data_IF_019496687480
#
_entry.id   IF_019496687480
#
_cell.length_a   1.000
_cell.length_b   1.000
_cell.length_c   1.000
_cell.angle_alpha   90.00
_cell.angle_beta   90.00
_cell.angle_gamma   90.00
#
_symmetry.space_group_name_H-M   'P 1'
#
loop_
_entity.id
_entity.type
_entity.pdbx_description
1 polymer ?
#
# COMPACT_ATOMS: atom_id res chain seq x y z
N UNK A 1 -16.65 -24.80 -61.60
CA UNK A 1 -17.33 -23.43 -61.40
C UNK A 1 -18.18 -23.41 -59.88
N UNK A 2 -17.23 -23.29 -59.29
CA UNK A 2 -17.56 -24.34 -57.56
C UNK A 2 -17.81 -22.65 -56.50
N UNK A 3 -18.79 -22.11 -56.81
CA UNK A 3 -19.28 -21.05 -55.56
C UNK A 3 -19.04 -21.46 -54.11
N UNK A 4 -18.50 -20.48 -53.92
CA UNK A 4 -17.72 -20.61 -51.62
C UNK A 4 -19.24 -19.76 -51.48
N UNK A 5 -19.96 -20.73 -49.95
CA UNK A 5 -20.91 -19.81 -49.66
C UNK A 5 -20.29 -18.31 -49.44
N UNK A 6 -21.25 -17.14 -49.16
CA UNK A 6 -21.10 -16.00 -48.83
C UNK A 6 -20.97 -15.77 -47.04
N UNK A 7 -19.51 -15.63 -46.96
CA UNK A 7 -19.17 -16.00 -45.29
C UNK A 7 -20.04 -14.76 -44.54
N UNK A 8 -21.01 -15.36 -43.59
CA UNK A 8 -22.24 -14.49 -43.09
C UNK A 8 -20.81 -13.77 -42.21
N UNK A 9 -21.06 -12.43 -42.53
CA UNK A 9 -20.65 -11.23 -41.16
C UNK A 9 -21.31 -11.41 -39.70
N UNK A 10 -20.88 -12.34 -38.56
CA UNK A 10 -20.73 -12.92 -37.41
C UNK A 10 -21.01 -11.52 -37.16
N UNK A 11 -22.03 -10.63 -36.64
CA UNK A 11 -22.48 -9.88 -35.91
C UNK A 11 -21.70 -9.99 -34.47
N UNK A 12 -20.82 -9.20 -34.38
CA UNK A 12 -19.07 -8.90 -32.74
C UNK A 12 -20.48 -8.46 -32.14
N UNK A 13 -20.75 -9.31 -30.76
CA UNK A 13 -21.66 -9.06 -29.80
C UNK A 13 -21.81 -7.82 -29.03
N UNK A 14 -21.54 -6.58 -29.35
CA UNK A 14 -21.09 -5.51 -28.41
C UNK A 14 -20.74 -6.35 -27.26
N UNK A 15 -19.47 -5.84 -26.40
CA UNK A 15 -19.24 -6.23 -25.01
C UNK A 15 -19.58 -5.44 -23.91
N UNK A 16 -20.61 -6.12 -22.82
CA UNK A 16 -21.12 -4.99 -21.57
C UNK A 16 -20.15 -4.40 -21.42
N UNK A 17 -20.94 -3.43 -21.07
CA UNK A 17 -20.12 -2.65 -19.90
C UNK A 17 -19.36 -3.04 -18.61
N UNK A 18 -18.61 -2.55 -18.63
CA UNK A 18 -17.26 -3.42 -17.63
C UNK A 18 -17.42 -2.74 -16.29
N UNK A 19 -18.26 -2.73 -15.67
CA UNK A 19 -18.51 -2.33 -14.23
C UNK A 19 -17.41 -2.45 -13.15
N UNK A 20 -16.72 -3.19 -13.27
CA UNK A 20 -15.93 -3.62 -12.38
C UNK A 20 -14.77 -2.72 -12.48
N UNK A 21 -14.31 -1.81 -13.56
CA UNK A 21 -13.40 -0.73 -13.60
C UNK A 21 -14.03 0.50 -12.64
N UNK A 22 -14.92 0.87 -12.66
CA UNK A 22 -15.21 1.90 -11.75
C UNK A 22 -15.13 1.39 -10.10
N UNK A 23 -15.45 -0.27 -10.18
CA UNK A 23 -14.36 -0.60 -9.01
C UNK A 23 -13.37 -0.41 -8.45
N UNK A 24 -12.67 -0.82 -9.27
CA UNK A 24 -10.85 -0.76 -9.25
C UNK A 24 -10.72 0.76 -9.13
N UNK A 25 -10.98 1.58 -9.07
CA UNK A 25 -10.51 2.87 -9.38
C UNK A 25 -11.05 3.66 -8.01
N UNK A 26 -11.93 2.52 -7.13
CA UNK A 26 -12.33 3.04 -5.89
C UNK A 26 -11.56 2.77 -4.83
N UNK A 27 -11.07 3.94 -3.85
CA UNK A 27 -9.89 3.88 -2.79
C UNK A 27 -10.45 2.69 -2.11
N UNK A 28 -9.09 2.11 -1.50
CA UNK A 28 -9.09 0.82 -0.86
C UNK A 28 -9.53 0.92 0.18
N UNK A 29 -9.28 1.64 0.99
CA UNK A 29 -9.92 2.10 2.49
C UNK A 29 -11.19 3.11 2.16
N UNK A 30 -12.48 2.23 2.34
CA UNK A 30 -13.02 2.88 2.31
C UNK A 30 -14.83 2.55 3.94
N UNK A 31 -13.99 1.55 4.16
CA UNK A 31 -14.84 1.42 5.62
C UNK A 31 -14.02 0.31 6.41
N UNK A 32 -14.18 0.64 7.99
CA UNK A 32 -13.46 -0.44 8.88
C UNK A 32 -13.76 -1.64 8.70
N UNK A 33 -12.79 -2.64 8.19
CA UNK A 33 -12.87 -4.07 8.77
C UNK A 33 -14.17 -4.56 9.46
N UNK A 34 -14.81 -5.76 8.87
CA UNK A 34 -16.16 -6.07 9.98
C UNK A 34 -15.48 -6.84 11.64
N UNK A 35 -14.24 -7.14 11.69
CA UNK A 35 -13.28 -7.55 12.38
C UNK A 35 -12.69 -6.95 13.45
N UNK A 36 -12.74 -5.25 12.97
CA UNK A 36 -12.41 -4.13 14.08
C UNK A 36 -12.56 -3.69 14.86
N UNK A 37 -12.47 -4.18 16.02
CA UNK A 37 -13.31 -3.80 17.33
C UNK A 37 -12.29 -3.34 18.01
N UNK A 38 -12.22 -1.39 18.80
CA UNK A 38 -11.55 -1.40 19.52
C UNK A 38 -11.46 -1.46 20.41
N UNK A 39 -10.51 -1.73 21.51
CA UNK A 39 -9.62 -2.15 22.84
C UNK A 39 -8.83 -1.27 23.18
N UNK A 40 -8.32 -1.60 25.00
CA UNK A 40 -7.20 -0.82 25.23
C UNK A 40 -6.13 -1.43 25.07
N UNK A 41 -4.94 -1.17 25.02
CA UNK A 41 -3.62 -1.64 24.49
C UNK A 41 -3.04 -2.37 25.85
N UNK A 42 -2.12 -3.62 25.43
CA UNK A 42 -2.16 -4.12 26.54
C UNK A 42 -0.34 -4.30 26.80
N UNK A 43 0.29 -5.09 27.98
CA UNK A 43 1.42 -4.90 27.88
C UNK A 43 2.10 -5.46 26.78
N UNK A 44 3.14 -4.16 26.72
CA UNK A 44 3.64 -4.89 24.88
C UNK A 44 3.06 -4.01 23.83
N UNK A 45 2.03 -3.28 24.60
CA UNK A 45 1.49 -2.62 22.59
C UNK A 45 1.25 -1.65 23.07
N UNK A 46 1.67 -0.41 22.48
CA UNK A 46 1.58 0.73 21.80
C UNK A 46 -0.30 1.08 22.15
N UNK A 47 -0.70 2.56 22.30
CA UNK A 47 -1.98 2.50 22.50
C UNK A 47 -2.24 3.23 21.22
N UNK A 48 -2.95 2.96 20.24
CA UNK A 48 -3.52 4.58 18.84
C UNK A 48 -4.23 5.07 19.14
N UNK A 49 -5.05 5.22 20.57
CA UNK A 49 -6.48 5.33 20.50
C UNK A 49 -6.63 6.93 20.52
N UNK A 50 -4.97 7.62 20.65
CA UNK A 50 -4.57 9.23 20.73
C UNK A 50 -4.68 9.62 19.45
N UNK A 51 -4.56 8.32 18.24
CA UNK A 51 -4.03 8.93 17.12
C UNK A 51 -3.08 9.34 16.49
N UNK A 52 -2.96 8.67 15.64
CA UNK A 52 -1.46 9.25 14.63
C UNK A 52 -0.86 10.12 14.29
N UNK A 53 -0.06 11.18 14.44
CA UNK A 53 0.55 12.53 14.61
C UNK A 53 2.15 12.31 13.31
N UNK A 54 1.92 12.43 11.92
CA UNK A 54 2.39 12.27 10.97
C UNK A 54 3.70 13.23 11.52
N UNK A 55 4.50 12.99 11.30
CA UNK A 55 5.95 13.86 11.32
C UNK A 55 6.77 13.39 10.23
N UNK A 56 6.88 14.31 9.06
CA UNK A 56 7.52 14.04 7.90
C UNK A 56 8.92 14.81 7.84
N UNK A 57 9.90 14.07 8.50
CA UNK A 57 11.33 14.23 8.83
C UNK A 57 12.41 13.65 7.23
N UNK A 58 11.61 12.94 6.72
CA UNK A 58 11.81 12.21 5.06
C UNK A 58 12.27 13.35 3.82
N UNK A 59 13.02 13.22 3.38
CA UNK A 59 13.50 13.91 1.91
C UNK A 59 12.47 13.69 1.29
N UNK A 60 11.81 14.17 0.47
CA UNK A 60 10.93 14.03 -0.78
C UNK A 60 10.38 14.93 -1.85
N UNK A 61 11.62 15.68 -2.06
CA UNK A 61 11.68 16.30 -3.65
C UNK A 61 11.08 16.33 -4.42
N UNK A 62 10.60 15.42 -5.16
CA UNK A 62 9.99 14.40 -5.98
C UNK A 62 8.41 14.69 -6.11
N UNK A 63 8.32 14.67 -4.55
CA UNK A 63 6.54 15.06 -4.23
C UNK A 63 6.18 13.21 -4.27
N UNK A 64 7.17 12.07 -4.86
CA UNK A 64 6.76 10.69 -4.95
C UNK A 64 5.80 10.21 -3.87
N UNK A 65 5.54 10.92 -2.97
CA UNK A 65 5.09 9.85 -1.65
C UNK A 65 3.88 10.60 -1.70
N UNK A 66 3.09 11.50 -2.37
CA UNK A 66 2.19 12.52 -2.56
C UNK A 66 0.47 11.27 -1.92
N UNK A 67 0.38 10.27 -3.16
CA UNK A 67 -0.79 9.68 -3.38
C UNK A 67 -0.55 8.47 -1.71
N UNK A 68 0.75 8.13 -1.40
CA UNK A 68 0.88 7.22 -0.38
C UNK A 68 0.34 7.69 0.68
N UNK A 69 0.62 9.41 0.90
CA UNK A 69 0.00 10.04 1.87
C UNK A 69 -1.49 10.14 2.08
N UNK A 70 -1.97 10.43 0.81
CA UNK A 70 -3.08 10.14 0.44
C UNK A 70 -3.68 9.33 0.96
N UNK A 71 -3.45 7.82 0.46
CA UNK A 71 -3.68 6.82 1.02
C UNK A 71 -4.05 6.30 2.63
N UNK A 72 -2.98 6.64 3.46
CA UNK A 72 -2.58 6.66 4.82
C UNK A 72 -3.91 7.24 5.31
N UNK A 73 -3.69 8.74 4.94
CA UNK A 73 -4.47 9.06 5.43
C UNK A 73 -6.10 9.40 5.54
N UNK A 74 -6.68 8.59 4.58
CA UNK A 74 -7.87 7.95 4.28
C UNK A 74 -7.87 6.87 5.33
N UNK A 75 -6.83 5.74 4.90
CA UNK A 75 -6.88 4.59 6.36
C UNK A 75 -6.87 5.30 7.66
N UNK A 76 -6.24 6.68 8.43
CA UNK A 76 -6.38 6.86 9.48
C UNK A 76 -7.64 7.54 9.81
N UNK A 77 -8.26 8.00 8.82
CA UNK A 77 -10.09 8.65 8.83
C UNK A 77 -10.51 7.44 8.83
N UNK A 78 -10.60 6.40 8.19
CA UNK A 78 -11.48 5.60 8.07
C UNK A 78 -11.43 4.68 9.12
N UNK A 79 -10.33 4.51 10.39
CA UNK A 79 -10.16 3.58 11.32
C UNK A 79 -10.39 4.88 12.59
N UNK A 80 -10.61 5.70 12.50
CA UNK A 80 -10.71 6.78 13.84
C UNK A 80 -9.02 6.91 14.47
N UNK A 81 -8.14 6.82 13.34
CA UNK A 81 -6.64 7.15 14.21
C UNK A 81 -6.26 8.98 13.82
N UNK A 82 -6.89 9.49 13.52
CA UNK A 82 -6.80 11.11 13.50
C UNK A 82 -6.69 11.62 14.49
N UNK A 83 -6.94 11.15 15.38
CA UNK A 83 -7.03 11.16 17.43
C UNK A 83 -8.11 12.26 17.27
N UNK A 84 -8.56 12.02 18.58
CA UNK A 84 -9.84 12.85 18.78
C UNK A 84 -9.73 14.65 18.93
N UNK A 85 -10.95 15.01 18.27
CA UNK A 85 -10.72 16.52 17.60
C UNK A 85 -9.73 17.23 16.19
N UNK A 86 -9.24 15.70 16.11
CA UNK A 86 -8.19 15.86 14.95
C UNK A 86 -6.88 16.16 15.28
N UNK A 87 -6.60 16.15 17.21
CA UNK A 87 -5.21 16.43 17.30
C UNK A 87 -4.82 15.29 17.82
N UNK A 88 -4.02 14.70 16.75
CA UNK A 88 -3.30 13.21 17.28
C UNK A 88 -2.30 13.27 18.03
N UNK A 89 -2.11 12.49 18.89
CA UNK A 89 -0.59 12.25 19.90
C UNK A 89 0.51 11.50 20.07
N UNK A 90 0.07 10.38 19.11
CA UNK A 90 1.29 9.52 18.97
C UNK A 90 1.92 9.33 17.99
N UNK A 91 3.51 9.91 18.36
CA UNK A 91 3.86 10.66 16.94
C UNK A 91 4.65 9.32 15.97
N UNK A 92 4.13 9.20 14.63
CA UNK A 92 4.85 8.81 13.84
C UNK A 92 5.66 9.46 12.48
N UNK A 93 7.22 9.01 13.39
CA UNK A 93 8.35 10.19 12.61
C UNK A 93 9.41 9.27 11.51
N UNK A 94 8.97 9.66 10.17
CA UNK A 94 9.76 9.55 9.39
C UNK A 94 10.89 9.57 8.83
N UNK A 95 12.39 8.69 8.60
CA UNK A 95 13.62 9.45 8.59
C UNK A 95 14.38 8.62 7.56
N UNK A 96 15.28 9.97 7.25
CA UNK A 96 16.52 9.03 6.38
C UNK A 96 17.16 8.36 7.37
N UNK A 97 17.53 6.58 7.06
CA UNK A 97 18.27 6.41 7.15
C UNK A 97 18.81 4.63 5.96
N UNK A 98 20.21 4.55 6.87
CA UNK A 98 20.91 3.78 5.81
C UNK A 98 20.12 2.06 5.88
N UNK A 99 20.06 1.46 5.07
CA UNK A 99 18.98 0.23 4.68
C UNK A 99 19.59 -0.64 3.68
N UNK A 100 19.41 -2.09 3.90
CA UNK A 100 20.02 -3.25 3.00
C UNK A 100 19.41 -2.94 1.42
N UNK A 101 19.52 -2.04 0.49
CA UNK A 101 19.29 -1.65 -0.43
C UNK A 101 18.15 -1.08 -0.95
N UNK A 102 17.58 -0.81 -1.89
CA UNK A 102 16.69 -0.39 -2.17
C UNK A 102 14.92 -0.87 -1.72
N UNK A 103 13.78 0.01 -1.49
CA UNK A 103 12.95 -0.40 -0.90
C UNK A 103 12.55 -1.08 0.64
N UNK A 104 14.10 -1.23 1.23
CA UNK A 104 14.03 -2.38 2.06
C UNK A 104 13.87 -0.70 3.44
N UNK A 105 13.28 -1.12 4.42
CA UNK A 105 13.01 0.12 5.42
C UNK A 105 12.89 -0.53 6.80
N UNK A 106 12.93 -0.16 8.11
CA UNK A 106 12.89 -0.54 9.33
C UNK A 106 11.99 0.40 10.37
N UNK A 107 10.61 -0.61 10.47
CA UNK A 107 9.86 -0.10 11.16
C UNK A 107 9.78 -0.57 12.96
N UNK A 108 10.10 0.74 13.59
CA UNK A 108 10.06 0.82 15.25
C UNK A 108 8.53 1.19 15.57
N UNK A 109 7.95 0.06 16.70
CA UNK A 109 7.12 0.64 17.63
C UNK A 109 7.49 0.80 19.42
N UNK A 110 8.08 1.83 19.65
CA UNK A 110 8.11 2.08 21.29
C UNK A 110 6.99 2.70 21.74
N UNK A 111 7.14 2.20 23.17
CA UNK A 111 6.05 2.93 23.93
C UNK A 111 6.30 4.41 24.11
N UNK A 112 6.51 5.21 22.97
CA UNK A 112 6.83 6.52 22.75
C UNK A 112 6.08 7.08 21.39
N UNK A 113 6.10 6.39 20.38
CA UNK A 113 5.24 6.24 18.94
C UNK A 113 6.06 5.32 18.26
N UNK A 114 6.25 5.73 17.03
CA UNK A 114 6.48 4.74 15.91
C UNK A 114 7.79 5.59 14.90
N UNK A 115 8.80 4.70 14.46
CA UNK A 115 9.58 4.86 13.49
C UNK A 115 9.75 4.53 12.82
N UNK A 116 9.03 5.29 11.11
CA UNK A 116 9.50 4.65 10.10
C UNK A 116 10.94 5.06 9.53
N UNK A 117 12.31 4.00 9.12
CA UNK A 117 13.50 4.57 8.51
C UNK A 117 13.21 3.86 7.32
N UNK A 118 14.32 4.42 6.31
CA UNK A 118 14.44 4.32 4.56
C UNK A 118 15.84 4.94 4.77
N UNK A 119 16.08 4.07 3.56
CA UNK A 119 16.97 4.57 2.81
C UNK A 119 16.61 6.06 1.40
N UNK A 120 15.20 5.89 0.97
CA UNK A 120 14.90 5.84 -0.41
C UNK A 120 13.40 6.11 0.08
N UNK A 121 12.40 6.49 -0.78
CA UNK A 121 10.70 6.53 -1.10
C UNK A 121 10.48 5.92 -0.88
N UNK A 122 10.41 4.56 -1.78
CA UNK A 122 10.34 3.30 -2.22
C UNK A 122 10.22 2.97 -0.50
N UNK A 123 11.48 2.55 -0.01
CA UNK A 123 11.30 1.82 1.54
C UNK A 123 10.60 2.74 2.36
N UNK A 124 10.22 3.99 2.78
CA UNK A 124 9.17 4.82 2.69
C UNK A 124 7.48 4.16 2.53
N UNK A 125 7.18 4.08 1.21
CA UNK A 125 6.19 3.55 0.61
C UNK A 125 6.26 2.09 1.33
N UNK A 126 6.39 1.16 1.05
CA UNK A 126 6.54 -0.40 1.47
C UNK A 126 6.67 -0.35 3.13
N UNK A 127 7.14 0.64 4.34
CA UNK A 127 6.66 0.61 5.42
C UNK A 127 5.66 1.15 5.76
N UNK A 128 5.10 2.56 5.17
CA UNK A 128 3.34 2.50 5.52
C UNK A 128 2.54 1.32 5.34
N UNK A 129 2.71 0.85 4.28
CA UNK A 129 1.61 -0.53 3.96
C UNK A 129 1.88 -1.61 4.86
N UNK A 130 3.26 -1.77 5.78
CA UNK A 130 3.49 -2.19 6.50
C UNK A 130 3.11 -1.87 7.86
N UNK A 131 3.15 -0.76 8.40
CA UNK A 131 2.31 -0.25 9.20
C UNK A 131 0.69 -0.71 9.37
N UNK A 132 0.09 -0.19 8.21
CA UNK A 132 -1.49 -0.52 8.04
C UNK A 132 -1.70 -1.73 8.11
N UNK A 133 -0.92 -3.18 7.73
CA UNK A 133 -1.13 -4.61 7.46
C UNK A 133 -0.69 -4.71 8.94
N UNK A 134 0.09 -4.02 9.85
CA UNK A 134 -0.03 -4.40 11.25
C UNK A 134 -0.88 -4.02 12.11
N UNK A 135 -1.39 -2.72 12.07
CA UNK A 135 -2.69 -2.12 12.44
C UNK A 135 -3.56 -2.59 12.17
N UNK A 136 -4.05 -3.70 11.21
CA UNK A 136 -5.20 -3.96 10.54
C UNK A 136 -4.95 -5.62 11.21
N UNK A 137 -4.08 -6.18 11.13
CA UNK A 137 -3.57 -7.57 12.28
C UNK A 137 -3.97 -7.41 13.57
N UNK A 138 -3.60 -6.36 14.30
CA UNK A 138 -4.73 -5.93 15.27
C UNK A 138 -6.10 -6.17 15.56
N UNK A 139 -6.38 -5.73 14.83
CA UNK A 139 -8.18 -5.67 14.79
C UNK A 139 -8.59 -4.56 15.71
N UNK A 140 -7.84 -3.76 16.28
CA UNK A 140 -7.73 -2.70 16.80
C UNK A 140 -6.78 -1.84 16.98
N UNK A 141 -7.26 0.01 17.36
CA UNK A 141 -6.46 0.76 17.89
C UNK A 141 -5.03 0.74 18.13
N UNK A 142 -4.31 -0.40 18.20
CA UNK A 142 -3.40 -0.61 19.18
C UNK A 142 -2.21 -1.51 18.07
N UNK A 143 -0.96 -1.09 18.81
CA UNK A 143 0.11 -1.43 17.82
C UNK A 143 1.12 -2.18 18.54
N UNK A 144 1.51 -3.90 18.43
CA UNK A 144 3.02 -4.54 19.29
C UNK A 144 3.95 -4.21 19.26
N UNK A 145 4.48 -3.57 20.60
CA UNK A 145 5.27 -3.08 20.26
C UNK A 145 6.82 -4.11 19.74
N UNK A 146 8.00 -3.28 19.11
CA UNK A 146 8.99 -4.00 18.62
C UNK A 146 9.84 -3.20 17.55
N UNK A 147 10.50 -4.29 16.33
CA UNK A 147 10.90 -3.77 15.52
C UNK A 147 11.23 -4.57 14.06
N UNK A 148 10.58 -4.57 13.13
CA UNK A 148 10.18 -5.20 11.83
C UNK A 148 11.43 -4.78 10.99
N UNK A 149 12.48 -5.39 10.52
CA UNK A 149 12.89 -5.24 9.49
C UNK A 149 12.54 -6.06 8.01
N UNK A 150 12.49 -5.29 6.58
CA UNK A 150 12.27 -6.34 5.28
C UNK A 150 13.06 -5.43 4.58
N UNK A 151 13.07 -6.10 3.37
CA UNK A 151 14.35 -5.83 2.17
C UNK A 151 13.53 -7.02 0.98
N UNK A 152 13.48 -6.37 0.02
CA UNK A 152 12.97 -7.40 -1.02
C UNK A 152 14.06 -8.20 -0.95
N UNK A 153 13.87 -9.79 -1.23
CA UNK A 153 14.89 -10.79 -2.13
C UNK A 153 14.86 -10.95 -2.99
N UNK A 154 13.64 -10.55 -3.89
CA UNK A 154 14.03 -10.43 -5.67
C UNK A 154 13.97 -8.98 -6.06
N UNK A 155 15.14 -8.26 -6.65
CA UNK A 155 15.15 -7.03 -7.09
C UNK A 155 14.04 -6.63 -8.42
N UNK A 156 13.50 -7.81 -9.22
CA UNK A 156 12.70 -7.13 -10.12
C UNK A 156 11.25 -8.36 -9.56
N UNK A 157 10.23 -8.07 -9.06
CA UNK A 157 8.92 -8.73 -9.06
C UNK A 157 8.01 -8.46 -9.74
N UNK A 158 8.34 -8.39 -11.47
CA UNK A 158 7.47 -8.92 -12.33
C UNK A 158 7.17 -9.38 -13.28
N UNK A 159 5.99 -10.01 -12.83
CA UNK A 159 5.16 -11.13 -13.68
C UNK A 159 5.62 -11.14 -14.99
N UNK A 160 5.82 -12.24 -15.77
CA UNK A 160 5.99 -12.63 -17.57
C UNK A 160 3.92 -13.17 -17.68
N UNK A 161 3.29 -12.50 -17.39
CA UNK A 161 1.73 -12.96 -17.58
C UNK A 161 1.60 -11.64 -19.02
N UNK A 162 0.09 -12.06 -19.73
CA UNK A 162 -0.13 -12.10 -20.79
C UNK A 162 -0.65 -10.33 -20.37
N UNK A 163 -1.40 -9.62 -18.60
CA UNK A 163 -1.36 -8.83 -18.60
C UNK A 163 -0.37 -7.87 -18.29
N UNK A 164 0.49 -8.46 -17.84
CA UNK A 164 2.41 -7.84 -17.50
C UNK A 164 2.63 -6.37 -18.84
N UNK A 165 3.83 -5.48 -18.17
CA UNK A 165 3.90 -4.48 -19.12
C UNK A 165 4.54 -5.25 -20.49
N UNK A 166 4.20 -4.77 -21.67
CA UNK A 166 4.70 -5.11 -23.10
C UNK A 166 6.03 -4.91 -23.63
N UNK A 167 6.43 -3.34 -23.33
CA UNK A 167 7.49 -2.75 -23.65
C UNK A 167 8.11 -3.05 -22.27
N UNK A 168 8.91 -4.03 -22.26
CA UNK A 168 10.18 -4.22 -21.65
C UNK A 168 11.88 -4.81 -22.60
N UNK A 169 12.91 -4.24 -22.09
CA UNK A 169 14.46 -4.87 -22.57
C UNK A 169 14.83 -6.42 -22.82
N UNK A 170 15.18 -7.03 -22.98
CA UNK A 170 15.42 -7.01 -24.58
C UNK A 170 14.49 -7.02 -24.81
N UNK A 171 14.28 -5.91 -26.46
CA UNK A 171 12.92 -6.52 -27.38
C UNK A 171 13.08 -7.54 -27.71
N UNK A 172 13.01 -8.18 -27.53
CA UNK A 172 12.66 -10.08 -27.77
C UNK A 172 11.38 -9.78 -27.88
N UNK A 173 10.52 -9.26 -29.00
CA UNK A 173 9.25 -9.39 -29.36
C UNK A 173 9.40 -11.43 -30.14
N UNK A 174 9.05 -11.94 -29.33
CA UNK A 174 8.27 -13.57 -29.67
C UNK A 174 8.54 -14.48 -28.55
N UNK A 175 7.29 -14.71 -27.98
CA UNK A 175 6.87 -16.02 -27.27
C UNK A 175 5.81 -16.91 -27.67
N UNK A 176 5.39 -16.07 -28.97
CA UNK A 176 4.42 -17.14 -29.68
C UNK A 176 4.27 -17.38 -30.88
N UNK A 177 5.49 -17.66 -31.14
CA UNK A 177 5.97 -18.87 -32.66
C UNK A 177 5.17 -20.13 -32.49
#
# INVERSE_FOLDING_TARGET
MTDWPEQEKRTRKKEPAWTFIDELQKPVHQQKPAFWQPRPARSGELSLTGGLALHQAFADPAGVLETAWADFARFCSVLDLNGQNGEPTDPLELRQAETDGPEAFRLRVGPDGIQLEAADTEGIRRGIVQLEDLILAAGAPVLPLGTTEKQPFVRTRLSRCFFGPIKRPPMNRDELE
#
